data_IF_727982927200
#
_entry.id   IF_727982927200
#
_cell.length_a   1.000
_cell.length_b   1.000
_cell.length_c   1.000
_cell.angle_alpha   90.00
_cell.angle_beta   90.00
_cell.angle_gamma   90.00
#
_symmetry.space_group_name_H-M   'P 1'
#
loop_
_entity.id
_entity.type
_entity.pdbx_description
1 polymer ?
#
# COMPACT_ATOMS: atom_id res chain seq x y z
N UNK A 1 -3.47 13.94 4.84
CA UNK A 1 -4.42 14.99 6.17
C UNK A 1 -5.16 15.67 5.23
N UNK A 2 -6.23 16.41 5.83
CA UNK A 2 -7.55 16.78 5.00
C UNK A 2 -7.98 18.24 6.27
N UNK A 3 -8.11 19.35 5.40
CA UNK A 3 -8.88 20.49 5.99
C UNK A 3 -7.98 20.88 7.42
N UNK A 4 -6.73 20.44 7.82
CA UNK A 4 -6.03 21.15 8.57
C UNK A 4 -6.26 22.77 8.92
N UNK A 5 -6.04 23.19 10.01
CA UNK A 5 -5.57 24.27 10.19
C UNK A 5 -4.16 24.93 10.96
N UNK A 6 -3.83 25.91 11.03
CA UNK A 6 -2.33 25.96 11.53
C UNK A 6 -1.42 25.04 11.90
N UNK A 7 -1.18 24.32 10.82
CA UNK A 7 -0.62 22.46 11.23
C UNK A 7 0.77 23.05 11.86
N UNK A 8 0.99 22.71 13.14
CA UNK A 8 2.40 22.65 13.04
C UNK A 8 3.24 21.77 13.80
N UNK A 9 2.60 20.32 14.44
CA UNK A 9 3.70 19.76 14.83
C UNK A 9 2.46 18.08 14.77
N UNK A 10 3.07 16.88 14.04
CA UNK A 10 1.69 16.05 13.98
C UNK A 10 2.44 14.58 14.96
N UNK A 11 1.38 13.82 15.24
CA UNK A 11 1.87 12.19 15.83
C UNK A 11 1.10 11.74 15.49
N UNK A 12 1.17 10.53 14.45
CA UNK A 12 0.54 9.08 14.53
C UNK A 12 0.73 8.13 14.64
N UNK A 13 0.01 6.84 14.82
CA UNK A 13 0.68 5.63 14.36
C UNK A 13 -0.04 5.05 13.65
N UNK A 14 1.01 3.89 12.47
CA UNK A 14 0.03 3.12 11.75
C UNK A 14 0.80 2.00 12.16
N UNK A 15 -0.95 1.09 12.43
CA UNK A 15 -0.54 -0.45 12.55
C UNK A 15 -0.79 -1.25 11.87
N UNK A 16 -0.22 -2.43 11.62
CA UNK A 16 0.00 -3.43 10.32
C UNK A 16 0.26 -5.28 10.32
N UNK A 17 0.00 -6.16 10.02
CA UNK A 17 0.28 -7.43 10.50
C UNK A 17 1.30 -7.67 9.71
N UNK A 18 2.18 -7.89 10.79
CA UNK A 18 3.67 -8.44 10.83
C UNK A 18 3.63 -9.72 10.37
N UNK A 19 2.98 -10.75 9.50
CA UNK A 19 3.03 -11.93 8.87
C UNK A 19 2.93 -11.58 8.05
N UNK A 20 2.23 -10.52 7.34
CA UNK A 20 2.26 -10.20 5.79
C UNK A 20 2.89 -8.73 5.37
N UNK A 21 3.55 -7.93 6.22
CA UNK A 21 4.00 -6.82 5.74
C UNK A 21 5.22 -6.98 6.73
N UNK A 22 6.55 -6.27 6.10
CA UNK A 22 7.43 -5.72 6.73
C UNK A 22 7.60 -4.29 6.50
N UNK A 23 7.70 -3.05 7.21
CA UNK A 23 7.88 -1.88 7.49
C UNK A 23 9.46 -1.90 7.08
N UNK A 24 10.08 -1.01 6.17
CA UNK A 24 11.31 -1.06 5.48
C UNK A 24 12.10 0.51 6.31
N UNK A 25 11.15 1.73 5.52
CA UNK A 25 11.58 2.84 6.11
C UNK A 25 10.03 3.62 5.85
N UNK A 26 10.50 4.84 6.28
CA UNK A 26 9.30 6.16 6.57
C UNK A 26 10.17 7.30 5.80
N UNK A 27 9.32 8.07 4.87
CA UNK A 27 10.31 9.07 4.77
C UNK A 27 9.37 10.38 4.63
N UNK A 28 9.68 11.78 4.85
CA UNK A 28 8.73 12.71 4.62
C UNK A 28 8.77 13.23 3.38
N UNK A 29 9.69 13.44 2.71
CA UNK A 29 9.33 13.74 0.97
C UNK A 29 10.22 12.58 0.12
N UNK A 30 9.85 13.38 -0.97
CA UNK A 30 10.28 12.32 -2.42
C UNK A 30 10.82 13.72 -3.45
N UNK A 31 11.97 13.84 -2.91
CA UNK A 31 12.22 15.25 -3.94
C UNK A 31 12.17 14.96 -5.42
N UNK A 32 12.78 13.77 -5.92
CA UNK A 32 13.01 13.39 -7.65
C UNK A 32 11.54 13.31 -7.77
N UNK A 33 10.34 13.17 -7.21
CA UNK A 33 9.06 12.57 -7.74
C UNK A 33 8.74 13.60 -7.64
N UNK A 34 8.98 15.35 -7.09
CA UNK A 34 8.28 16.58 -6.77
C UNK A 34 7.11 16.37 -5.29
N UNK A 35 7.34 15.25 -4.95
CA UNK A 35 6.24 14.92 -3.19
C UNK A 35 6.79 15.49 -2.26
N UNK A 36 6.19 16.26 -1.59
CA UNK A 36 7.03 17.34 -0.35
C UNK A 36 5.81 17.02 0.86
N UNK A 37 6.36 17.18 2.02
CA UNK A 37 5.61 17.02 3.18
C UNK A 37 4.48 18.04 3.29
N UNK A 38 3.11 18.22 3.86
CA UNK A 38 2.45 19.27 3.78
C UNK A 38 3.18 20.25 4.57
N UNK A 39 3.67 20.01 6.01
CA UNK A 39 4.18 21.29 6.53
C UNK A 39 5.24 22.15 5.83
N UNK A 40 6.00 21.34 4.72
CA UNK A 40 6.78 22.61 3.75
C UNK A 40 6.14 23.69 2.87
N UNK A 41 4.94 23.84 3.07
CA UNK A 41 3.89 24.20 2.01
C UNK A 41 4.17 25.72 2.08
N UNK A 42 3.91 26.35 3.39
CA UNK A 42 4.29 27.84 3.22
C UNK A 42 5.65 28.16 3.25
N UNK A 43 6.60 27.27 2.98
CA UNK A 43 7.93 27.90 3.02
C UNK A 43 8.64 27.41 4.79
N UNK A 44 7.82 26.25 5.50
CA UNK A 44 8.32 25.65 6.57
C UNK A 44 9.42 24.83 6.08
N UNK A 45 10.07 24.85 7.35
CA UNK A 45 11.24 23.82 7.19
C UNK A 45 10.63 22.72 8.51
N UNK A 46 11.04 21.67 8.39
CA UNK A 46 10.90 20.23 9.27
C UNK A 46 12.35 20.02 10.08
N UNK A 47 12.54 19.92 11.40
CA UNK A 47 13.39 18.94 11.92
C UNK A 47 12.80 17.77 12.68
N UNK A 48 13.54 16.53 12.75
CA UNK A 48 13.33 15.86 13.26
C UNK A 48 11.60 14.85 12.84
N UNK A 49 11.64 14.88 11.66
CA UNK A 49 10.89 13.01 11.07
C UNK A 49 10.96 12.16 11.34
N UNK A 50 10.27 11.53 12.04
CA UNK A 50 10.41 10.35 12.55
C UNK A 50 9.66 9.54 12.04
N UNK A 51 10.07 8.08 11.64
CA UNK A 51 9.11 7.47 11.16
C UNK A 51 9.45 6.13 11.72
N UNK A 52 9.72 5.13 12.93
CA UNK A 52 10.08 4.37 13.43
C UNK A 52 9.31 3.10 14.22
N UNK A 53 9.62 1.83 13.37
CA UNK A 53 8.70 0.46 14.44
C UNK A 53 9.22 0.32 15.50
N UNK A 54 9.03 1.12 16.83
CA UNK A 54 9.40 0.98 18.11
C UNK A 54 8.58 -0.73 19.15
N UNK A 55 7.54 -0.80 18.38
CA UNK A 55 7.03 -1.81 18.51
C UNK A 55 6.73 -2.86 17.44
N UNK A 56 6.81 -4.31 17.06
CA UNK A 56 6.45 -4.97 15.97
C UNK A 56 4.84 -4.83 15.37
N UNK A 57 4.92 -4.43 14.11
CA UNK A 57 3.67 -4.05 13.65
C UNK A 57 2.75 -2.95 13.60
N UNK A 58 3.56 -1.81 14.87
CA UNK A 58 2.98 -0.72 14.71
C UNK A 58 4.36 0.82 14.76
N UNK A 59 4.28 1.27 13.11
CA UNK A 59 5.37 2.49 13.27
C UNK A 59 4.46 3.68 13.71
N UNK A 60 5.37 4.63 14.73
CA UNK A 60 5.13 5.88 15.03
C UNK A 60 5.29 6.75 14.19
N UNK A 61 5.16 7.98 14.15
CA UNK A 61 5.35 9.10 12.76
C UNK A 61 5.20 10.43 13.45
N UNK A 62 6.11 10.73 13.18
CA UNK A 62 6.28 12.05 14.19
C UNK A 62 6.78 13.39 13.10
N UNK A 63 6.22 14.58 12.73
CA UNK A 63 6.94 15.53 12.15
C UNK A 63 6.44 16.50 13.13
N UNK A 64 7.78 18.04 13.11
CA UNK A 64 7.55 19.17 13.48
C UNK A 64 8.22 20.46 12.52
N UNK A 65 7.44 21.66 12.45
CA UNK A 65 7.75 22.58 11.98
C UNK A 65 9.10 23.36 12.89
N UNK A 66 10.26 23.86 12.42
CA UNK A 66 11.13 24.97 13.26
C UNK A 66 10.86 26.02 13.19
N UNK A 67 11.32 26.56 14.54
CA UNK A 67 10.92 27.91 14.84
C UNK A 67 9.30 27.57 15.38
N UNK A 68 8.67 29.58 15.61
CA UNK A 68 7.52 30.04 16.10
C UNK A 68 6.65 30.75 15.11
N UNK A 69 6.83 30.59 13.62
CA UNK A 69 6.01 31.46 13.23
C UNK A 69 5.46 30.93 12.29
N UNK A 70 3.89 31.31 12.85
CA UNK A 70 2.82 30.45 12.09
C UNK A 70 2.73 30.68 10.85
N UNK A 71 3.09 31.87 10.52
CA UNK A 71 2.86 32.25 8.94
C UNK A 71 3.96 30.89 8.20
N UNK A 72 4.30 30.04 8.87
CA UNK A 72 4.55 28.57 7.78
C UNK A 72 3.78 27.89 8.37
N UNK A 73 2.76 27.31 9.04
CA UNK A 73 2.01 26.58 9.21
C UNK A 73 1.26 26.54 8.34
N UNK A 74 0.70 25.49 7.81
CA UNK A 74 0.00 25.21 6.47
C UNK A 74 -1.16 24.82 7.10
N UNK A 75 -2.44 25.52 5.93
CA UNK A 75 -3.76 24.99 5.74
C UNK A 75 -4.05 24.30 4.96
N UNK A 76 -5.13 23.32 5.43
CA UNK A 76 -6.06 22.48 3.63
C UNK A 76 -5.32 20.82 3.78
N UNK A 77 -5.45 20.61 2.71
CA UNK A 77 -5.04 18.86 2.41
C UNK A 77 -3.61 18.44 2.37
N UNK A 78 -2.91 17.65 2.45
CA UNK A 78 -2.14 17.28 1.90
C UNK A 78 -1.02 16.08 2.28
N UNK A 79 0.22 15.30 1.95
CA UNK A 79 0.95 14.41 2.36
C UNK A 79 1.36 14.66 3.60
N UNK A 80 1.58 13.67 4.47
CA UNK A 80 2.22 13.52 6.43
C UNK A 80 3.82 12.63 5.60
N UNK A 81 3.13 11.91 5.72
CA UNK A 81 4.35 10.90 5.65
C UNK A 81 4.78 9.68 4.15
N UNK A 82 5.36 9.05 3.75
CA UNK A 82 5.90 8.17 2.75
C UNK A 82 6.35 7.16 3.47
N UNK A 83 6.17 5.76 3.47
CA UNK A 83 5.94 4.77 4.36
C UNK A 83 6.28 3.58 3.13
N UNK A 84 7.24 2.63 3.71
CA UNK A 84 7.63 2.13 2.48
C UNK A 84 7.77 0.45 3.24
N UNK A 85 6.92 -0.54 2.53
CA UNK A 85 6.65 -1.76 3.19
C UNK A 85 7.39 -2.67 2.16
N UNK A 86 7.69 -3.99 2.79
CA UNK A 86 7.72 -5.48 1.96
C UNK A 86 6.85 -6.33 1.80
N UNK A 87 6.09 -6.48 1.41
CA UNK A 87 5.19 -7.66 1.45
C UNK A 87 5.77 -9.05 1.41
N UNK A 88 5.20 -10.19 2.61
CA UNK A 88 6.10 -11.34 2.60
C UNK A 88 5.24 -12.65 2.44
N UNK A 89 3.73 -12.28 2.54
CA UNK A 89 2.99 -13.00 1.88
C UNK A 89 1.80 -12.59 1.03
N UNK A 90 1.38 -13.42 -0.46
CA UNK A 90 0.49 -12.86 -0.69
C UNK A 90 -1.07 -13.60 -0.76
N UNK A 91 -1.95 -13.09 -0.98
CA UNK A 91 -3.17 -14.02 -0.83
C UNK A 91 -4.70 -13.61 -0.05
N UNK A 92 -4.48 -12.74 0.74
CA UNK A 92 -5.52 -11.85 0.70
C UNK A 92 -5.19 -10.28 1.40
N UNK A 93 -6.20 -9.42 1.33
CA UNK A 93 -6.05 -8.01 1.97
C UNK A 93 -4.84 -7.52 2.93
N UNK A 94 -4.31 -7.14 2.69
CA UNK A 94 -3.27 -6.43 4.75
C UNK A 94 -4.00 -4.87 4.76
N UNK A 95 -4.59 -4.55 6.01
CA UNK A 95 -4.61 -3.55 6.28
C UNK A 95 -3.93 -2.85 6.81
N UNK A 96 -4.08 -1.42 7.03
CA UNK A 96 -3.23 -0.43 7.75
C UNK A 96 -4.13 0.53 8.20
N UNK A 97 -3.91 0.68 9.41
CA UNK A 97 -5.00 1.16 10.48
C UNK A 97 -4.77 2.27 11.55
N UNK A 98 -4.93 3.41 11.47
CA UNK A 98 -4.35 4.52 12.04
C UNK A 98 -4.81 4.81 13.41
N UNK A 99 -4.23 4.88 14.25
CA UNK A 99 -4.50 5.16 15.47
C UNK A 99 -3.40 6.32 16.34
N UNK A 100 -3.71 6.46 17.47
CA UNK A 100 -3.07 7.44 18.34
C UNK A 100 -2.63 8.71 17.88
N UNK A 101 -3.72 9.50 17.04
CA UNK A 101 -3.30 10.42 16.15
C UNK A 101 -3.41 11.91 16.91
N UNK A 102 -2.52 12.79 16.84
CA UNK A 102 -2.73 13.74 17.28
C UNK A 102 -2.14 15.32 16.91
N UNK A 103 -2.47 16.13 16.91
CA UNK A 103 -1.94 17.38 16.32
C UNK A 103 -1.86 18.67 17.14
N UNK A 104 -0.69 19.42 17.02
CA UNK A 104 -0.64 20.71 17.99
C UNK A 104 -0.40 21.89 17.04
N UNK A 105 -1.81 23.08 16.95
CA UNK A 105 -1.33 24.12 15.98
C UNK A 105 0.04 24.51 16.14
N UNK A 106 0.16 25.67 15.61
CA UNK A 106 1.16 26.58 16.00
C UNK A 106 1.06 27.68 17.36
N UNK A 107 -0.11 27.78 17.97
CA UNK A 107 -0.54 28.43 18.95
C UNK A 107 0.18 27.30 20.22
N UNK A 108 0.42 26.37 19.93
CA UNK A 108 0.81 25.09 20.96
C UNK A 108 -0.67 24.47 21.70
N UNK A 109 -2.31 24.60 21.18
CA UNK A 109 -2.87 23.62 20.93
C UNK A 109 -3.37 22.67 20.40
N UNK A 110 -3.19 21.55 21.40
CA UNK A 110 -3.42 19.55 20.95
C UNK A 110 -4.75 19.81 20.87
N UNK A 111 -5.10 18.62 20.20
CA UNK A 111 -5.88 17.61 19.49
C UNK A 111 -5.79 16.92 19.50
N UNK A 112 -6.65 15.72 19.71
CA UNK A 112 -6.64 13.84 19.15
C UNK A 112 -7.71 14.18 17.98
N UNK A 113 -7.21 13.63 17.19
CA UNK A 113 -7.74 13.56 15.93
C UNK A 113 -8.58 11.71 15.81
N UNK A 114 -9.62 11.89 15.79
CA UNK A 114 -10.23 10.68 15.86
C UNK A 114 -11.35 10.26 14.58
N UNK A 115 -11.32 11.06 13.69
CA UNK A 115 -11.53 11.02 11.85
C UNK A 115 -10.50 10.47 11.53
N UNK A 116 -9.91 9.09 11.23
CA UNK A 116 -9.19 8.41 10.51
C UNK A 116 -9.49 7.08 9.65
N UNK A 117 -9.11 7.44 8.67
CA UNK A 117 -9.84 6.38 7.91
C UNK A 117 -8.32 5.73 7.46
N UNK A 118 -8.88 4.31 7.21
CA UNK A 118 -7.79 3.28 7.44
C UNK A 118 -7.62 2.63 6.37
N UNK A 119 -6.30 2.51 5.41
CA UNK A 119 -5.61 1.82 4.12
C UNK A 119 -5.65 0.31 4.30
N UNK A 120 -5.49 -0.41 2.89
CA UNK A 120 -5.41 -1.77 2.51
C UNK A 120 -4.27 -1.55 1.92
N UNK A 121 -3.31 -2.65 1.62
CA UNK A 121 -2.72 -3.56 0.82
C UNK A 121 -3.54 -4.96 0.08
N UNK A 122 -4.24 -4.06 -1.64
CA UNK A 122 -4.43 -5.23 -2.03
C UNK A 122 -3.69 -6.36 -2.39
N UNK A 123 -3.64 -7.67 -1.78
CA UNK A 123 -2.64 -8.53 -1.86
C UNK A 123 -3.11 -9.71 -2.51
N UNK A 124 -4.38 -9.71 -3.31
CA UNK A 124 -4.80 -10.30 -4.02
C UNK A 124 -4.77 -10.34 -5.67
N UNK A 125 -4.35 -11.02 -6.60
CA UNK A 125 -4.10 -10.94 -7.84
C UNK A 125 -5.63 -11.22 -8.29
N UNK A 126 -6.17 -10.11 -8.69
CA UNK A 126 -7.46 -10.67 -9.32
C UNK A 126 -7.59 -10.82 -10.77
N UNK A 127 -6.22 -11.45 -11.28
CA UNK A 127 -6.17 -11.72 -12.85
C UNK A 127 -6.34 -13.25 -12.58
N UNK A 128 -7.40 -14.34 -13.23
CA UNK A 128 -7.64 -15.20 -13.56
C UNK A 128 -5.96 -16.06 -13.37
N UNK A 129 -5.57 -15.59 -14.15
CA UNK A 129 -4.37 -16.16 -14.62
C UNK A 129 -2.68 -16.01 -14.33
N UNK A 130 -3.02 -15.58 -13.10
CA UNK A 130 -1.84 -15.26 -11.75
C UNK A 130 -1.88 -16.19 -10.80
N UNK A 131 -1.36 -17.37 -10.74
CA UNK A 131 -1.39 -19.42 -10.53
C UNK A 131 -0.72 -19.11 -9.12
N UNK A 132 0.52 -17.90 -9.54
CA UNK A 132 1.55 -17.79 -8.02
C UNK A 132 1.31 -16.85 -7.09
N UNK A 133 -0.37 -15.76 -7.71
CA UNK A 133 -0.25 -14.94 -7.03
C UNK A 133 0.57 -13.69 -6.88
N UNK A 134 1.43 -13.51 -7.37
CA UNK A 134 2.88 -12.76 -7.39
C UNK A 134 2.35 -11.28 -7.71
N UNK A 135 1.21 -11.26 -8.64
CA UNK A 135 0.77 -10.03 -9.28
C UNK A 135 1.05 -9.30 -10.48
N UNK A 136 2.00 -10.53 -11.18
CA UNK A 136 1.47 -10.68 -12.54
C UNK A 136 1.48 -12.25 -13.01
N UNK A 137 0.85 -11.85 -14.71
CA UNK A 137 0.85 -13.12 -15.57
C UNK A 137 1.93 -13.14 -16.25
N UNK A 138 3.12 -14.56 -16.13
CA UNK A 138 4.09 -14.12 -16.58
C UNK A 138 4.68 -15.89 -17.14
N UNK A 139 5.44 -16.28 -17.51
CA UNK A 139 5.73 -17.81 -17.26
C UNK A 139 6.23 -18.63 -15.94
N UNK A 140 5.97 -17.85 -15.29
CA UNK A 140 5.79 -18.95 -14.17
C UNK A 140 4.36 -19.38 -13.71
N UNK A 141 3.64 -18.06 -14.24
CA UNK A 141 1.96 -19.13 -14.29
C UNK A 141 2.13 -19.90 -15.41
N UNK A 142 2.54 -19.43 -16.84
CA UNK A 142 2.32 -20.49 -17.75
C UNK A 142 2.89 -22.07 -17.58
N UNK A 143 4.15 -22.04 -16.52
CA UNK A 143 4.26 -23.48 -16.29
C UNK A 143 3.70 -24.21 -14.99
N UNK A 144 3.34 -23.36 -14.40
CA UNK A 144 1.85 -24.15 -13.63
C UNK A 144 0.67 -24.33 -14.29
N UNK A 145 0.54 -23.36 -15.23
CA UNK A 145 -0.78 -24.06 -16.35
C UNK A 145 -0.60 -25.21 -16.96
N UNK A 146 0.96 -25.31 -17.33
CA UNK A 146 1.96 -26.67 -18.38
C UNK A 146 1.14 -27.63 -17.51
N UNK A 147 1.76 -28.05 -16.17
CA UNK A 147 1.76 -28.90 -15.19
C UNK A 147 0.37 -29.49 -15.26
N UNK A 148 -1.16 -28.91 -15.33
CA UNK A 148 -2.27 -29.40 -15.67
C UNK A 148 -2.93 -29.59 -17.20
N UNK A 149 -1.92 -29.26 -17.51
CA UNK A 149 -2.02 -29.43 -19.10
C UNK A 149 -3.09 -30.78 -19.63
N UNK A 150 -4.28 -30.67 -20.14
CA UNK A 150 -4.95 -31.70 -20.79
C UNK A 150 -5.05 -32.64 -19.28
N UNK A 151 -5.40 -32.24 -18.40
CA UNK A 151 -6.18 -32.92 -17.31
C UNK A 151 -7.77 -32.28 -17.28
N UNK A 152 -8.55 -33.31 -16.75
CA UNK A 152 -10.05 -33.41 -16.37
C UNK A 152 -10.94 -33.35 -15.67
N UNK A 153 -11.70 -33.05 -15.01
CA UNK A 153 -12.67 -33.11 -13.35
C UNK A 153 -12.67 -34.40 -13.19
N UNK A 154 -12.00 -35.72 -13.67
CA UNK A 154 -12.39 -36.90 -13.21
C UNK A 154 -10.81 -37.62 -12.78
N UNK A 155 -9.84 -36.47 -12.94
CA UNK A 155 -8.14 -36.94 -12.91
C UNK A 155 -8.24 -36.47 -11.21
N UNK A 156 -7.56 -37.53 -10.61
CA UNK A 156 -6.95 -37.15 -9.05
C UNK A 156 -5.96 -35.84 -9.22
N UNK A 157 -5.10 -35.36 -10.27
CA UNK A 157 -4.51 -34.12 -9.86
C UNK A 157 -4.76 -32.85 -10.13
N UNK A 158 -6.64 -32.92 -10.75
CA UNK A 158 -7.35 -32.13 -11.33
C UNK A 158 -7.48 -30.78 -9.90
N UNK A 159 -7.43 -29.62 -10.75
CA UNK A 159 -7.51 -28.49 -10.34
C UNK A 159 -8.51 -27.44 -10.97
N UNK A 160 -9.01 -27.54 -10.34
CA UNK A 160 -10.37 -26.18 -11.23
C UNK A 160 -9.97 -24.65 -11.44
N UNK A 161 -8.80 -24.27 -10.74
CA UNK A 161 -7.77 -23.47 -10.84
C UNK A 161 -7.45 -22.92 -11.65
N UNK A 162 -6.65 -23.90 -12.79
CA UNK A 162 -6.61 -23.70 -13.94
C UNK A 162 -7.10 -24.05 -15.50
N UNK A 163 -8.83 -24.30 -14.93
CA UNK A 163 -9.69 -24.58 -15.91
C UNK A 163 -10.42 -23.19 -16.14
N UNK A 164 -9.98 -22.42 -16.90
CA UNK A 164 -10.39 -20.76 -17.00
C UNK A 164 -11.28 -20.52 -17.62
N UNK A 165 -12.14 -21.30 -18.54
CA UNK A 165 -13.83 -21.47 -19.29
C UNK A 165 -14.28 -22.14 -18.33
N UNK A 166 -14.42 -23.37 -17.69
CA UNK A 166 -15.05 -23.97 -16.69
C UNK A 166 -15.57 -25.02 -17.71
N UNK A 167 -15.02 -25.63 -18.21
CA UNK A 167 -15.70 -26.66 -19.27
C UNK A 167 -14.85 -28.03 -18.57
N UNK A 168 -14.53 -28.12 -17.44
CA UNK A 168 -13.51 -29.48 -16.78
C UNK A 168 -12.39 -30.00 -17.93
N UNK A 169 -12.10 -29.14 -18.64
CA UNK A 169 -10.56 -29.55 -19.66
C UNK A 169 -9.51 -28.63 -19.53
N UNK A 170 -8.65 -28.85 -18.82
CA UNK A 170 -7.46 -27.50 -19.21
C UNK A 170 -6.99 -27.53 -20.49
N UNK A 171 -7.08 -27.22 -21.80
CA UNK A 171 -6.53 -26.82 -22.69
C UNK A 171 -6.05 -25.94 -23.37
N UNK A 172 -6.03 -25.74 -25.05
CA UNK A 172 -6.01 -24.11 -25.57
C UNK A 172 -6.71 -23.27 -25.56
N UNK A 173 -7.92 -23.67 -25.04
CA UNK A 173 -9.44 -22.46 -24.60
C UNK A 173 -8.56 -21.72 -23.26
N UNK A 174 -8.38 -22.34 -22.31
CA UNK A 174 -7.75 -21.69 -21.02
C UNK A 174 -6.60 -21.35 -21.50
N UNK A 175 -5.12 -21.62 -22.38
CA UNK A 175 -4.33 -20.94 -23.03
C UNK A 175 -4.77 -19.91 -23.82
N UNK A 176 -5.36 -19.69 -24.20
CA UNK A 176 -6.12 -18.14 -24.67
C UNK A 176 -6.28 -17.24 -24.09
N UNK A 177 -7.28 -17.70 -23.25
CA UNK A 177 -7.84 -16.78 -21.32
C UNK A 177 -6.19 -16.51 -21.04
N UNK A 178 -5.16 -17.77 -20.75
CA UNK A 178 -4.09 -17.22 -20.08
C UNK A 178 -3.38 -15.92 -20.73
N UNK A 179 -3.19 -15.78 -22.68
CA UNK A 179 -2.63 -15.05 -22.88
C UNK A 179 -3.33 -13.81 -23.47
N UNK A 180 -4.33 -13.81 -23.19
CA UNK A 180 -5.35 -12.26 -22.93
C UNK A 180 -5.07 -11.84 -21.60
N UNK A 181 -4.52 -12.01 -20.62
CA UNK A 181 -3.92 -11.64 -19.59
C UNK A 181 -2.38 -11.69 -19.35
N UNK A 182 -2.04 -11.95 -20.33
CA UNK A 182 -0.33 -12.14 -20.75
C UNK A 182 0.20 -11.09 -20.21
N UNK A 183 1.36 -10.57 -19.23
CA UNK A 183 2.19 -9.71 -18.56
C UNK A 183 1.22 -8.67 -18.16
N UNK A 184 -0.55 -8.52 -17.49
CA UNK A 184 -1.21 -7.98 -16.97
C UNK A 184 -0.84 -7.79 -15.30
N UNK A 185 -0.64 -6.94 -14.79
CA UNK A 185 -0.18 -6.66 -13.73
C UNK A 185 -1.07 -6.16 -12.68
N UNK A 186 -1.70 -6.71 -11.26
CA UNK A 186 -2.72 -7.10 -10.38
C UNK A 186 -2.57 -5.38 -9.84
N UNK A 187 -1.69 -4.49 -9.97
CA UNK A 187 -1.74 -3.20 -9.49
C UNK A 187 -1.34 -2.41 -10.56
N UNK A 188 -2.48 -1.41 -11.07
CA UNK A 188 -2.43 -0.15 -11.82
C UNK A 188 -2.92 0.69 -10.53
N UNK A 189 -1.49 1.43 -9.67
CA UNK A 189 -1.51 2.34 -9.11
C UNK A 189 -1.99 3.22 -10.30
N UNK A 190 -2.87 4.12 -10.18
CA UNK A 190 -4.14 4.66 -10.93
C UNK A 190 -2.80 6.43 -11.19
N UNK A 191 -1.54 6.07 -11.96
CA UNK A 191 -0.73 8.00 -12.28
C UNK A 191 -1.61 8.05 -13.39
N UNK A 192 -2.17 8.38 -12.95
CA UNK A 192 -3.34 9.59 -13.81
C UNK A 192 -2.22 10.56 -14.60
N UNK A 193 -1.88 10.27 -15.98
CA UNK A 193 -1.13 11.19 -16.46
C UNK A 193 -2.39 12.30 -16.94
#
# INVERSE_FOLDING_TARGET
ATDVINLDTYQVEVSFDTTRLQFMEGAEDNPLGGIYNLLKKNGGKTTGFLAVEDTPGTVNISNTLTGEDCDQAPEGSGLLALLKFKVLTTGSDAELTLGNAFFIDCAGNNASVSDLENGKFILQSNLPSDFNADGVVDFIDLGLLANHWLLECGDDAWNAKYDLEEDCIVNYQDLRIFGDNWLNQGGNCPISR
#
